data_IF_300202375952
#
_entry.id   IF_300202375952
#
_cell.length_a   1.000
_cell.length_b   1.000
_cell.length_c   1.000
_cell.angle_alpha   90.00
_cell.angle_beta   90.00
_cell.angle_gamma   90.00
#
_symmetry.space_group_name_H-M   'P 1'
#
loop_
_entity.id
_entity.type
_entity.pdbx_description
1 polymer ?
#
# COMPACT_ATOMS: atom_id res chain seq x y z
N UNK A 1 -6.87 17.95 -55.56
CA UNK A 1 -7.03 17.79 -54.04
C UNK A 1 -6.26 16.49 -53.92
N UNK A 2 -5.40 16.18 -53.00
CA UNK A 2 -4.98 15.01 -52.95
C UNK A 2 -4.52 14.59 -51.04
N UNK A 3 -5.44 14.15 -50.29
CA UNK A 3 -5.22 14.16 -49.21
C UNK A 3 -4.66 13.05 -48.30
N UNK A 4 -3.18 13.57 -48.09
CA UNK A 4 -2.14 12.52 -47.54
C UNK A 4 -1.49 12.37 -46.18
N UNK A 5 -2.72 11.62 -45.73
CA UNK A 5 -1.84 10.95 -44.55
C UNK A 5 -1.31 11.39 -43.31
N UNK A 6 -1.85 11.40 -42.36
CA UNK A 6 -1.92 11.76 -40.95
C UNK A 6 -2.14 10.66 -40.23
N UNK A 7 -1.09 9.45 -40.29
CA UNK A 7 -1.50 8.06 -39.82
C UNK A 7 0.04 7.61 -39.71
N UNK A 8 0.84 8.29 -39.68
CA UNK A 8 2.10 7.80 -38.92
C UNK A 8 2.80 8.35 -37.80
N UNK A 9 2.42 9.08 -37.58
CA UNK A 9 2.67 9.60 -35.34
C UNK A 9 1.55 8.58 -34.45
N UNK A 10 0.40 7.80 -35.22
CA UNK A 10 0.17 6.73 -34.11
C UNK A 10 1.15 5.58 -33.57
N UNK A 11 1.93 5.25 -34.86
CA UNK A 11 2.51 4.16 -34.55
C UNK A 11 4.04 4.10 -33.81
N UNK A 12 4.54 5.42 -33.57
CA UNK A 12 5.65 5.78 -32.65
C UNK A 12 5.28 6.00 -31.03
N UNK A 13 3.88 6.29 -30.40
CA UNK A 13 3.70 5.91 -29.49
C UNK A 13 3.23 4.57 -28.85
N UNK A 14 3.16 3.93 -29.39
CA UNK A 14 3.03 2.04 -29.40
C UNK A 14 4.81 0.95 -29.15
N UNK A 15 5.35 2.10 -28.98
CA UNK A 15 6.33 1.24 -29.02
C UNK A 15 7.63 1.41 -27.99
N UNK A 16 6.84 2.64 -27.07
CA UNK A 16 7.26 2.85 -25.70
C UNK A 16 7.48 1.02 -24.90
N UNK A 17 8.53 0.85 -24.43
CA UNK A 17 8.68 -0.89 -23.50
C UNK A 17 7.77 -0.16 -22.45
N UNK A 18 6.42 -1.19 -22.79
CA UNK A 18 6.20 -0.77 -20.78
C UNK A 18 7.28 -1.72 -20.60
N UNK A 19 8.04 0.03 -19.57
CA UNK A 19 8.54 -0.99 -18.18
C UNK A 19 7.64 -1.80 -17.84
N UNK A 20 7.72 -2.94 -17.31
CA UNK A 20 6.76 -4.02 -16.47
C UNK A 20 6.72 -3.11 -15.54
N UNK A 21 5.49 -2.79 -14.99
CA UNK A 21 5.52 -1.76 -13.82
C UNK A 21 5.49 -3.29 -12.79
N UNK A 22 6.24 -4.24 -12.18
CA UNK A 22 6.48 -5.08 -11.05
C UNK A 22 5.58 -4.27 -10.04
N UNK A 23 4.14 -5.34 -9.58
CA UNK A 23 3.06 -4.78 -8.05
C UNK A 23 4.71 -4.68 -7.30
N UNK A 24 5.13 -3.77 -6.53
CA UNK A 24 5.98 -3.72 -5.93
C UNK A 24 5.20 -4.11 -4.43
N UNK A 25 5.28 -4.77 -3.96
CA UNK A 25 4.30 -5.62 -2.61
C UNK A 25 4.32 -4.46 -1.56
N UNK A 26 3.07 -4.48 -1.07
CA UNK A 26 2.41 -3.82 0.07
C UNK A 26 3.82 -3.62 0.55
N UNK A 27 4.72 -4.86 1.34
CA UNK A 27 5.38 -4.62 2.07
C UNK A 27 6.71 -3.81 2.16
N UNK A 28 6.83 -3.43 0.68
CA UNK A 28 7.64 -3.23 0.16
C UNK A 28 8.05 -1.87 -0.09
N UNK A 29 7.11 -1.16 -0.04
CA UNK A 29 6.70 0.50 0.11
C UNK A 29 6.07 0.99 1.04
N UNK A 30 6.81 1.90 1.78
CA UNK A 30 6.45 2.26 3.18
C UNK A 30 5.27 3.78 3.08
N UNK A 31 4.90 4.41 1.93
CA UNK A 31 3.70 4.81 1.60
C UNK A 31 2.78 4.10 1.95
N UNK A 32 2.65 2.99 1.11
CA UNK A 32 1.60 2.06 0.93
C UNK A 32 1.34 1.09 2.31
N UNK A 33 2.18 0.80 3.41
CA UNK A 33 2.05 0.55 4.85
C UNK A 33 1.77 1.84 5.28
N UNK A 34 2.27 3.17 4.74
CA UNK A 34 0.84 4.17 5.50
C UNK A 34 -0.56 4.25 5.46
N UNK A 35 -0.66 4.00 4.03
CA UNK A 35 -2.22 4.92 3.87
C UNK A 35 -3.14 3.73 4.30
N UNK A 36 -2.54 2.06 4.25
CA UNK A 36 -3.40 0.88 4.82
C UNK A 36 -3.54 1.21 6.45
N UNK A 37 -2.48 1.99 7.07
CA UNK A 37 -2.37 2.17 8.36
C UNK A 37 -3.24 3.39 8.87
N UNK A 38 -3.74 3.84 8.07
CA UNK A 38 -4.55 5.17 7.89
C UNK A 38 -6.04 4.73 7.80
N UNK A 39 -5.97 3.60 7.17
CA UNK A 39 -7.46 2.86 6.15
C UNK A 39 -8.28 1.99 7.38
N UNK A 40 -6.76 1.13 8.28
CA UNK A 40 -7.13 0.43 9.47
C UNK A 40 -7.40 1.12 10.69
N UNK A 41 -7.20 2.53 10.64
CA UNK A 41 -7.23 3.78 12.00
C UNK A 41 -9.00 3.59 11.57
N UNK A 42 -8.98 4.34 10.46
CA UNK A 42 -10.46 4.64 10.20
C UNK A 42 -11.11 3.42 10.40
N UNK A 43 -11.24 1.84 10.31
CA UNK A 43 -12.10 1.15 10.26
C UNK A 43 -12.15 0.42 12.18
N UNK A 44 -10.89 1.18 12.89
CA UNK A 44 -11.08 1.11 14.67
C UNK A 44 -12.10 2.27 14.44
N UNK A 45 -11.89 3.47 14.06
CA UNK A 45 -13.36 4.60 14.66
C UNK A 45 -14.21 4.87 14.39
N UNK A 46 -14.41 3.70 13.26
CA UNK A 46 -16.23 3.29 12.92
C UNK A 46 -16.11 1.67 13.37
N UNK A 47 -15.52 1.63 14.67
CA UNK A 47 -16.11 0.48 15.39
C UNK A 47 -15.89 -1.32 15.18
N UNK A 48 -15.36 -0.82 13.61
CA UNK A 48 -14.93 -2.58 13.20
C UNK A 48 -13.95 -3.15 13.90
N UNK A 49 -14.17 -4.36 14.52
CA UNK A 49 -13.60 -5.46 15.35
C UNK A 49 -12.37 -5.92 14.73
N UNK A 50 -11.05 -5.91 15.49
CA UNK A 50 -10.12 -6.96 15.18
C UNK A 50 -10.21 -7.80 13.97
N UNK A 51 -11.23 -8.72 14.66
CA UNK A 51 -11.62 -10.03 14.38
C UNK A 51 -12.03 -9.73 12.64
N UNK A 52 -13.14 -9.09 12.51
CA UNK A 52 -13.60 -8.16 11.01
C UNK A 52 -12.13 -7.38 10.28
N UNK A 53 -11.43 -6.85 10.85
CA UNK A 53 -10.29 -6.22 10.24
C UNK A 53 -9.45 -7.07 9.44
N UNK A 54 -9.09 -7.98 10.07
CA UNK A 54 -8.28 -9.80 9.85
C UNK A 54 -9.15 -10.15 9.02
N UNK A 55 -9.98 -10.26 8.56
CA UNK A 55 -11.32 -11.04 7.91
C UNK A 55 -10.90 -10.69 6.64
N UNK A 56 -11.15 -8.84 6.53
CA UNK A 56 -11.36 -8.20 5.52
C UNK A 56 -9.59 -8.46 4.41
N UNK A 57 -8.81 -8.06 5.33
CA UNK A 57 -7.53 -7.92 5.16
C UNK A 57 -7.63 -9.69 4.31
N UNK A 58 -7.74 -10.80 4.93
CA UNK A 58 -7.81 -12.17 4.27
C UNK A 58 -8.27 -12.27 3.02
N UNK A 59 -9.44 -11.43 2.78
CA UNK A 59 -10.21 -11.26 1.45
C UNK A 59 -9.18 -10.69 0.23
N UNK A 60 -8.81 -9.84 0.86
CA UNK A 60 -8.64 -8.70 -0.42
C UNK A 60 -6.82 -8.91 -0.79
N UNK A 61 -6.29 -9.79 0.25
CA UNK A 61 -4.61 -9.77 -0.12
C UNK A 61 -4.39 -11.17 -0.28
N UNK A 62 -4.28 -11.36 -1.28
CA UNK A 62 -3.77 -12.51 -1.39
C UNK A 62 -2.18 -12.92 -1.59
N UNK A 63 -1.38 -12.32 -1.97
CA UNK A 63 -0.19 -12.72 -1.62
C UNK A 63 0.04 -12.46 -0.10
N UNK A 64 1.12 -13.99 0.17
CA UNK A 64 1.38 -14.22 1.64
C UNK A 64 2.00 -13.01 2.11
N UNK A 65 3.38 -12.45 1.50
CA UNK A 65 3.72 -11.40 2.38
C UNK A 65 2.69 -10.22 2.54
N UNK A 66 2.29 -9.62 1.42
CA UNK A 66 0.96 -8.30 1.80
C UNK A 66 0.27 -8.95 2.88
N UNK A 67 -0.44 -9.63 3.09
CA UNK A 67 -1.11 -10.78 4.01
C UNK A 67 -1.09 -10.46 5.16
N UNK A 68 0.35 -10.57 5.43
CA UNK A 68 1.24 -11.10 6.49
C UNK A 68 1.30 -9.17 7.14
N UNK A 69 1.86 -8.38 6.20
CA UNK A 69 2.20 -6.93 6.63
C UNK A 69 1.05 -6.34 7.23
N UNK A 70 -0.39 -6.42 6.38
CA UNK A 70 -1.66 -5.98 6.61
C UNK A 70 -1.91 -6.50 8.33
N UNK A 71 -1.95 -8.03 7.99
CA UNK A 71 -2.26 -8.31 9.49
C UNK A 71 -1.13 -7.93 10.84
N UNK A 72 -0.01 -7.39 10.53
CA UNK A 72 0.80 -6.75 11.66
C UNK A 72 0.45 -5.34 11.65
N UNK A 73 -0.05 -4.75 10.85
CA UNK A 73 -0.60 -3.15 11.26
C UNK A 73 -2.00 -3.59 11.48
N UNK A 74 -2.65 -4.57 11.43
CA UNK A 74 -4.11 -3.83 12.36
C UNK A 74 -3.83 -4.94 13.70
N UNK A 75 -2.65 -5.66 14.09
CA UNK A 75 -2.65 -6.30 15.20
C UNK A 75 -2.17 -4.80 16.01
N UNK A 76 -1.24 -4.09 15.59
CA UNK A 76 -0.75 -2.53 15.91
C UNK A 76 -1.53 -1.96 16.52
N UNK A 77 -2.42 -1.96 15.56
CA UNK A 77 -3.34 -0.44 15.91
C UNK A 77 -4.41 -1.04 16.86
N UNK A 78 -5.03 -2.83 17.14
CA UNK A 78 -6.06 -2.88 17.51
C UNK A 78 -5.46 -3.56 19.29
N UNK A 79 -3.89 -3.61 19.16
CA UNK A 79 -3.91 -4.10 20.57
C UNK A 79 -4.58 -2.83 21.51
N UNK A 80 -4.56 -3.62 23.07
CA UNK A 80 -5.40 -2.76 23.93
C UNK A 80 -4.56 -1.76 24.50
N UNK A 81 -3.55 -1.53 24.49
CA UNK A 81 -2.42 -0.38 24.34
C UNK A 81 -2.54 0.31 23.72
N UNK A 82 -2.72 -0.15 22.13
CA UNK A 82 -2.18 0.97 21.71
C UNK A 82 -3.36 2.49 21.06
N UNK A 83 -2.24 3.73 20.90
CA UNK A 83 -2.94 4.96 21.34
C UNK A 83 -3.90 4.94 20.11
N UNK A 84 -5.31 5.50 20.35
CA UNK A 84 -6.36 6.52 19.35
C UNK A 84 -5.57 7.17 18.30
N UNK A 85 -5.61 6.52 17.24
CA UNK A 85 -4.68 7.88 16.41
C UNK A 85 -5.83 7.71 15.87
N UNK A 86 -5.47 9.02 14.53
CA UNK A 86 -6.54 9.70 13.33
C UNK A 86 -6.00 8.51 12.34
N UNK A 87 -6.33 8.32 11.52
CA UNK A 87 -6.25 7.94 9.98
C UNK A 87 -4.85 8.64 9.31
N UNK A 88 -5.11 9.92 9.32
CA UNK A 88 -3.48 10.30 9.33
C UNK A 88 -2.47 10.51 9.95
N UNK A 89 -2.56 10.51 11.66
CA UNK A 89 -1.79 10.31 12.68
C UNK A 89 -1.14 8.24 12.23
N UNK A 90 -1.96 7.77 12.16
CA UNK A 90 -1.57 6.06 11.99
C UNK A 90 -1.11 6.27 10.76
N UNK A 91 -1.21 6.74 9.32
CA UNK A 91 -0.16 6.57 7.86
C UNK A 91 0.71 7.65 8.34
N UNK A 92 1.15 8.50 8.61
CA UNK A 92 2.01 9.19 9.29
C UNK A 92 3.14 8.46 9.94
N UNK A 93 2.82 7.74 10.81
CA UNK A 93 3.18 6.75 12.35
C UNK A 93 4.24 5.64 11.42
N UNK A 94 3.27 5.21 10.59
CA UNK A 94 3.78 4.00 10.10
C UNK A 94 4.47 3.87 9.09
N UNK A 95 4.21 5.11 7.94
CA UNK A 95 5.16 5.66 6.81
C UNK A 95 6.79 5.62 7.40
N UNK A 96 6.79 6.36 8.72
CA UNK A 96 7.99 6.78 9.63
C UNK A 96 8.94 5.52 9.87
N UNK A 97 7.99 5.09 10.48
CA UNK A 97 8.75 3.42 11.69
C UNK A 97 9.04 2.52 9.80
N UNK A 98 8.16 2.31 8.98
CA UNK A 98 8.97 1.83 8.10
C UNK A 98 10.49 2.09 7.28
N UNK A 99 10.28 3.90 6.96
CA UNK A 99 11.47 3.94 6.22
C UNK A 99 12.66 4.20 7.35
N UNK A 100 12.28 4.58 8.80
CA UNK A 100 13.75 4.60 9.70
C UNK A 100 14.06 2.99 9.90
N UNK A 101 13.06 1.96 9.23
CA UNK A 101 13.46 0.55 9.44
C UNK A 101 14.50 0.52 8.29
N UNK A 102 14.15 0.77 7.17
CA UNK A 102 14.34 0.75 6.20
C UNK A 102 16.21 1.27 5.89
N UNK A 103 16.53 1.98 6.25
CA UNK A 103 17.50 3.46 6.91
C UNK A 103 18.45 2.35 7.50
N UNK A 104 17.70 1.84 8.56
CA UNK A 104 18.99 1.23 9.18
C UNK A 104 19.26 -0.57 9.18
N UNK A 105 18.30 -0.85 7.98
CA UNK A 105 18.84 -2.07 7.66
C UNK A 105 19.95 -1.64 6.34
N UNK A 106 21.18 -2.14 6.46
CA UNK A 106 22.08 -1.72 5.31
C UNK A 106 21.35 -2.66 4.47
N UNK A 107 21.80 -2.26 3.03
CA UNK A 107 21.64 -2.64 1.67
C UNK A 107 22.25 -3.55 1.35
N UNK A 108 22.48 -5.15 1.66
CA UNK A 108 23.37 -5.56 1.41
C UNK A 108 23.40 -5.61 0.03
#
# INVERSE_FOLDING_TARGET
MKRVVVSALLAACLAQPAVQAVAQTVSDQCFAIGDIAGQVASWRAHKKTRAQALEQAARYYNDAADRQAVSAIIEKIYSPDAPRMTPDQASMAFTSDCANRKAQTPRQ
#
